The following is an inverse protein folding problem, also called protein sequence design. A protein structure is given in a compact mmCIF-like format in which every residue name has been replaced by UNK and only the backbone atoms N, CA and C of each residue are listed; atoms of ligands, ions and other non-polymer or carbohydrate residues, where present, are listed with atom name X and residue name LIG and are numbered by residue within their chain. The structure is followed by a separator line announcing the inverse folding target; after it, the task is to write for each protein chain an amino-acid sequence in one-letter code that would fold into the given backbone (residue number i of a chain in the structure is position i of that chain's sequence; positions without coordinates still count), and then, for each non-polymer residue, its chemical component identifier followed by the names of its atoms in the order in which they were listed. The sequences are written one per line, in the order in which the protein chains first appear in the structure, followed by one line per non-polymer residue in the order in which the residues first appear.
data_IF_098779048165
#
_entry.id   IF_098779048165
#
_cell.length_a   1.000
_cell.length_b   1.000
_cell.length_c   1.000
_cell.angle_alpha   90.00
_cell.angle_beta   90.00
_cell.angle_gamma   90.00
#
_symmetry.space_group_name_H-M   'P 1'
#
loop_
_entity.id
_entity.type
_entity.pdbx_description
1 polymer ?
#
# COMPACT_ATOMS: atom_id res chain seq x y z
N UNK A 1 10.07 -5.00 -28.55
CA UNK A 1 10.07 -6.46 -28.12
C UNK A 1 8.40 -5.80 -27.25
N UNK A 2 7.82 -6.38 -27.76
CA UNK A 2 6.35 -6.53 -26.97
C UNK A 2 6.16 -7.65 -26.29
N UNK A 3 5.05 -7.21 -25.11
CA UNK A 3 4.95 -8.09 -23.88
C UNK A 3 4.62 -9.83 -24.17
N UNK A 4 3.93 -10.09 -25.26
CA UNK A 4 3.64 -11.35 -25.44
C UNK A 4 5.68 -12.11 -26.01
N UNK A 5 5.96 -11.01 -27.20
CA UNK A 5 7.39 -11.41 -27.45
C UNK A 5 8.22 -11.67 -26.15
N UNK A 6 8.49 -11.28 -25.73
CA UNK A 6 8.68 -11.78 -24.00
C UNK A 6 8.44 -12.55 -23.38
N UNK A 7 6.93 -12.89 -23.18
CA UNK A 7 6.57 -14.44 -23.10
C UNK A 7 7.16 -15.74 -23.71
N UNK A 8 6.74 -15.16 -24.90
CA UNK A 8 6.99 -16.07 -25.88
C UNK A 8 8.41 -16.51 -26.15
N UNK A 9 9.57 -16.12 -25.94
CA UNK A 9 10.66 -16.13 -25.35
C UNK A 9 11.06 -16.70 -24.09
N UNK A 10 10.46 -16.09 -23.04
CA UNK A 10 10.40 -16.52 -21.53
C UNK A 10 9.99 -18.14 -21.25
N UNK A 11 9.21 -18.73 -22.60
CA UNK A 11 8.77 -20.14 -22.30
C UNK A 11 10.09 -20.92 -22.97
N UNK A 12 10.71 -20.88 -23.46
CA UNK A 12 12.08 -21.71 -23.69
C UNK A 12 13.01 -22.06 -22.56
N UNK A 13 12.83 -23.21 -22.11
CA UNK A 13 13.28 -23.51 -21.26
C UNK A 13 15.03 -23.22 -21.40
N UNK A 14 15.83 -23.21 -22.50
CA UNK A 14 16.92 -23.57 -22.81
C UNK A 14 17.55 -22.04 -22.40
N UNK A 15 16.50 -21.09 -22.23
CA UNK A 15 17.53 -19.78 -22.45
C UNK A 15 16.72 -18.29 -21.20
N UNK A 16 17.86 -17.88 -20.73
CA UNK A 16 18.09 -17.31 -19.89
C UNK A 16 17.29 -15.83 -20.03
N UNK A 17 15.98 -15.40 -19.98
CA UNK A 17 15.14 -13.87 -20.66
C UNK A 17 15.38 -12.97 -19.24
N UNK A 18 16.31 -11.87 -19.55
CA UNK A 18 17.05 -10.85 -18.89
C UNK A 18 16.38 -9.55 -19.40
N UNK A 19 15.05 -8.99 -19.18
CA UNK A 19 14.71 -7.85 -19.84
C UNK A 19 14.72 -6.45 -19.00
N UNK A 20 16.07 -5.97 -19.31
CA UNK A 20 16.19 -4.25 -18.90
C UNK A 20 14.93 -3.86 -18.78
N UNK A 21 14.28 -3.14 -17.33
CA UNK A 21 13.27 -2.00 -17.41
C UNK A 21 13.74 -1.11 -16.14
N UNK A 22 13.90 -0.33 -16.62
CA UNK A 22 14.70 1.21 -15.73
C UNK A 22 15.88 0.49 -15.39
N UNK A 23 16.61 1.00 -13.90
CA UNK A 23 17.75 0.63 -13.89
C UNK A 23 17.59 -0.85 -13.52
N UNK A 24 16.85 -1.98 -13.51
CA UNK A 24 16.96 -3.03 -12.97
C UNK A 24 16.62 -4.20 -14.33
N UNK A 25 17.15 -5.38 -13.97
CA UNK A 25 16.61 -6.40 -14.80
C UNK A 25 16.06 -7.19 -14.66
N UNK A 26 14.57 -7.43 -15.02
CA UNK A 26 13.57 -8.38 -14.68
C UNK A 26 13.59 -9.76 -15.39
N UNK A 27 13.90 -10.65 -14.52
CA UNK A 27 13.85 -12.58 -15.16
C UNK A 27 12.16 -12.60 -15.67
N UNK A 28 12.41 -12.98 -16.79
CA UNK A 28 11.20 -13.69 -16.90
C UNK A 28 11.47 -15.15 -17.87
N UNK A 29 10.69 -16.18 -16.61
CA UNK A 29 10.90 -17.61 -16.96
C UNK A 29 10.26 -18.27 -16.41
N UNK A 30 9.48 -19.02 -17.05
CA UNK A 30 8.03 -20.04 -16.26
C UNK A 30 8.77 -21.60 -15.62
N UNK A 31 10.18 -21.47 -15.51
CA UNK A 31 10.61 -22.84 -14.82
C UNK A 31 11.88 -21.73 -13.57
N UNK A 32 11.00 -20.48 -12.70
CA UNK A 32 11.84 -19.78 -12.05
C UNK A 32 12.59 -20.39 -10.90
N UNK A 33 11.51 -21.06 -10.52
CA UNK A 33 12.29 -22.40 -9.58
C UNK A 33 13.65 -23.61 -9.94
N UNK A 34 13.42 -23.96 -10.46
CA UNK A 34 14.90 -24.79 -11.70
C UNK A 34 16.16 -23.77 -11.86
N UNK A 35 15.45 -22.22 -12.11
CA UNK A 35 16.74 -21.64 -12.04
C UNK A 35 17.18 -21.70 -10.80
N UNK A 36 16.82 -20.84 -9.58
CA UNK A 36 17.13 -20.98 -8.11
C UNK A 36 17.84 -21.76 -7.38
N UNK A 37 17.62 -23.10 -8.03
CA UNK A 37 18.27 -24.38 -7.45
C UNK A 37 19.79 -24.52 -8.41
N UNK A 38 20.04 -24.13 -9.27
CA UNK A 38 20.81 -24.19 -10.06
C UNK A 38 22.04 -23.12 -9.85
N UNK A 39 21.60 -21.54 -9.09
CA UNK A 39 21.99 -20.26 -8.95
C UNK A 39 22.55 -20.04 -7.81
N UNK A 40 22.36 -21.33 -6.84
CA UNK A 40 22.73 -21.35 -5.54
C UNK A 40 24.34 -21.22 -5.42
N UNK A 41 24.67 -22.10 -6.39
CA UNK A 41 26.19 -21.78 -6.08
C UNK A 41 27.08 -20.70 -6.37
N UNK A 42 26.19 -19.42 -7.02
CA UNK A 42 26.83 -18.45 -7.87
C UNK A 42 26.93 -17.08 -6.52
N UNK A 43 26.78 -16.96 -5.54
CA UNK A 43 26.61 -16.15 -4.88
C UNK A 43 25.45 -15.02 -5.29
N UNK A 44 24.58 -14.49 -5.59
CA UNK A 44 23.28 -14.08 -6.62
C UNK A 44 22.31 -13.95 -5.32
N UNK A 45 22.38 -12.80 -5.08
CA UNK A 45 20.98 -12.35 -4.17
C UNK A 45 20.20 -12.40 -4.95
N UNK A 46 19.19 -13.65 -4.41
CA UNK A 46 17.49 -13.31 -5.11
C UNK A 46 17.22 -12.47 -4.33
N UNK A 47 16.37 -11.25 -4.61
CA UNK A 47 15.62 -10.60 -3.84
C UNK A 47 14.70 -10.17 -3.78
N UNK A 48 13.64 -10.85 -5.12
CA UNK A 48 12.34 -11.27 -5.38
C UNK A 48 12.13 -12.53 -6.30
N UNK A 49 11.43 -12.95 -5.36
CA UNK A 49 10.20 -14.39 -5.81
C UNK A 49 9.76 -14.52 -5.27
N UNK A 50 8.30 -14.10 -5.82
CA UNK A 50 7.12 -13.92 -5.35
C UNK A 50 5.95 -15.50 -5.66
N UNK A 51 6.01 -16.45 -4.70
CA UNK A 51 4.73 -17.52 -5.02
C UNK A 51 3.53 -16.65 -4.92
N UNK A 52 2.77 -16.54 -6.05
CA UNK A 52 1.46 -16.50 -6.13
C UNK A 52 0.23 -17.37 -5.20
N UNK A 53 -0.23 -16.87 -4.47
CA UNK A 53 -1.30 -17.32 -3.61
C UNK A 53 -0.58 -17.81 -1.99
N UNK A 54 -1.15 -16.75 -1.13
CA UNK A 54 -1.18 -17.12 0.49
C UNK A 54 -1.66 -15.56 1.01
N UNK A 55 -2.67 -15.43 0.80
CA UNK A 55 -3.35 -14.50 2.35
C UNK A 55 -4.82 -15.43 3.06
N UNK A 56 -4.49 -15.69 3.61
CA UNK A 56 -4.99 -16.33 5.00
C UNK A 56 -5.96 -14.74 5.93
N UNK A 57 -7.10 -14.09 6.03
CA UNK A 57 -6.88 -13.38 7.05
C UNK A 57 -8.52 -13.79 7.82
N UNK A 58 -8.19 -13.93 9.16
CA UNK A 58 -9.46 -14.23 10.12
C UNK A 58 -9.86 -12.89 10.26
N UNK A 59 -11.08 -12.80 10.41
CA UNK A 59 -12.45 -11.91 11.46
C UNK A 59 -11.65 -11.41 12.92
N UNK A 60 -12.31 -9.99 13.38
CA UNK A 60 -13.70 -10.04 13.64
C UNK A 60 -14.08 -8.10 14.18
N UNK A 61 -14.49 -7.78 13.73
CA UNK A 61 -15.35 -6.71 14.53
C UNK A 61 -14.93 -5.20 15.05
N UNK A 62 -15.76 -4.44 14.96
CA UNK A 62 -16.25 -3.32 15.94
C UNK A 62 -17.20 -2.05 15.19
N UNK A 63 -18.20 -2.03 15.49
CA UNK A 63 -19.29 -0.64 15.16
C UNK A 63 -19.30 0.40 15.81
N UNK A 64 -20.10 1.06 15.14
CA UNK A 64 -20.54 2.83 15.13
C UNK A 64 -19.96 3.73 16.15
N UNK A 65 -19.61 4.79 15.15
CA UNK A 65 -19.68 6.32 15.75
C UNK A 65 -20.72 6.94 14.25
N UNK A 66 -22.20 7.15 14.66
CA UNK A 66 -23.42 7.86 13.53
C UNK A 66 -22.83 9.19 13.94
N UNK A 67 -22.60 9.97 12.92
CA UNK A 67 -22.71 11.58 13.59
C UNK A 67 -24.39 11.63 12.93
N UNK A 68 -25.20 12.25 14.31
CA UNK A 68 -26.61 12.66 13.75
C UNK A 68 -26.65 13.85 12.56
N UNK A 69 -26.93 13.83 11.39
CA UNK A 69 -27.27 14.56 10.46
C UNK A 69 -29.02 14.38 10.27
N UNK A 70 -29.62 15.51 10.88
CA UNK A 70 -31.19 15.59 10.39
C UNK A 70 -31.00 16.23 9.08
N UNK A 71 -31.88 15.36 7.94
CA UNK A 71 -33.25 15.91 7.69
C UNK A 71 -32.15 16.10 5.70
N UNK A 72 -31.90 14.93 5.08
CA UNK A 72 -32.29 14.90 3.80
C UNK A 72 -32.19 13.23 3.89
N UNK A 73 -33.38 12.61 3.55
CA UNK A 73 -33.44 11.35 3.18
C UNK A 73 -32.75 11.29 1.57
N UNK A 74 -31.27 11.30 1.47
CA UNK A 74 -30.78 10.94 0.40
C UNK A 74 -31.32 9.41 0.11
N UNK A 75 -31.93 8.87 -1.39
CA UNK A 75 -32.19 7.87 -1.34
C UNK A 75 -30.78 7.04 -1.79
N UNK A 76 -30.29 5.87 -0.41
CA UNK A 76 -29.30 5.27 -0.75
C UNK A 76 -29.55 4.09 -2.15
N UNK A 77 -28.44 4.18 -2.50
CA UNK A 77 -28.56 2.89 -3.89
C UNK A 77 -28.63 1.27 -3.30
N UNK A 78 -29.27 0.89 -3.58
CA UNK A 78 -29.35 -0.57 -3.07
C UNK A 78 -28.29 -1.28 -4.33
N UNK A 79 -27.83 -1.69 -3.63
CA UNK A 79 -26.38 -2.73 -4.28
C UNK A 79 -26.74 -4.14 -4.16
N UNK A 80 -27.15 -5.27 -4.98
CA UNK A 80 -27.09 -6.40 -4.95
C UNK A 80 -26.04 -7.20 -5.58
N UNK A 81 -25.36 -7.88 -4.86
CA UNK A 81 -23.99 -8.73 -5.43
C UNK A 81 -24.89 -10.12 -5.37
N UNK A 82 -24.66 -11.12 -6.55
CA UNK A 82 -25.13 -12.38 -7.35
C UNK A 82 -23.71 -13.03 -8.02
N UNK A 83 -23.48 -13.64 -6.70
CA UNK A 83 -22.42 -14.62 -7.19
C UNK A 83 -22.54 -16.03 -8.03
N UNK A 84 -22.42 -16.58 -9.00
CA UNK A 84 -22.68 -17.48 -9.77
C UNK A 84 -21.92 -18.46 -9.32
N UNK A 85 -20.67 -18.30 -9.01
CA UNK A 85 -19.68 -19.55 -8.29
C UNK A 85 -19.32 -18.68 -6.77
N UNK A 86 -19.00 -20.26 -5.53
CA UNK A 86 -18.94 -19.65 -4.30
C UNK A 86 -17.66 -18.60 -4.31
N UNK A 87 -17.71 -17.46 -3.43
CA UNK A 87 -16.16 -16.45 -3.73
C UNK A 87 -16.33 -16.01 -2.41
N UNK A 88 -14.89 -15.24 -1.94
CA UNK A 88 -14.85 -14.26 -1.09
C UNK A 88 -14.12 -12.95 -1.45
N UNK A 89 -15.22 -11.91 -1.31
CA UNK A 89 -14.66 -11.10 -1.78
C UNK A 89 -15.05 -9.95 -0.93
N UNK A 90 -14.49 -8.86 -0.80
CA UNK A 90 -14.20 -7.42 -0.32
C UNK A 90 -14.28 -6.17 -1.19
N UNK A 91 -15.42 -5.29 -0.71
CA UNK A 91 -15.82 -4.22 -1.76
C UNK A 91 -15.23 -2.37 -0.95
N UNK A 92 -14.23 -2.19 -1.59
CA UNK A 92 -13.59 -1.24 -0.96
C UNK A 92 -13.88 0.41 -1.77
N UNK A 93 -14.23 1.06 -0.79
CA UNK A 93 -14.58 2.43 -1.02
C UNK A 93 -13.16 3.66 -0.80
N UNK A 94 -13.33 4.28 -1.04
CA UNK A 94 -12.40 5.61 -0.80
C UNK A 94 -12.55 6.97 -0.55
N UNK A 95 -12.01 7.69 0.86
CA UNK A 95 -12.25 8.82 1.28
C UNK A 95 -10.44 9.63 0.88
N UNK A 96 -10.18 10.51 -0.21
CA UNK A 96 -9.27 10.94 -0.80
C UNK A 96 -8.22 9.44 -0.20
N UNK A 97 -7.06 9.53 0.42
CA UNK A 97 -6.19 8.47 0.17
C UNK A 97 -6.76 7.42 1.75
N UNK A 98 -7.74 7.01 1.69
CA UNK A 98 -8.59 6.45 3.17
C UNK A 98 -8.98 5.11 2.21
N UNK A 99 -9.24 3.85 2.59
CA UNK A 99 -10.05 2.72 2.01
C UNK A 99 -10.84 2.41 3.21
N UNK A 100 -12.25 2.34 2.77
CA UNK A 100 -13.25 2.49 3.61
C UNK A 100 -14.11 0.87 2.88
N UNK A 101 -14.06 -0.22 3.71
CA UNK A 101 -14.61 -1.49 3.64
C UNK A 101 -16.54 -1.26 3.43
N UNK A 102 -16.67 -1.20 2.40
CA UNK A 102 -18.35 -1.13 1.52
C UNK A 102 -18.93 -2.03 1.89
N UNK A 103 -18.24 -3.60 2.13
CA UNK A 103 -18.67 -5.02 2.19
C UNK A 103 -17.70 -6.10 1.98
N UNK A 104 -17.57 -6.75 2.99
CA UNK A 104 -16.81 -7.87 2.93
C UNK A 104 -17.21 -9.36 3.88
N UNK A 105 -17.51 -10.53 2.92
CA UNK A 105 -17.76 -11.52 3.40
C UNK A 105 -17.54 -12.66 2.03
N UNK A 106 -17.82 -13.77 2.82
CA UNK A 106 -18.06 -15.17 1.37
C UNK A 106 -19.32 -14.97 0.73
N UNK A 107 -19.37 -15.49 -0.20
CA UNK A 107 -20.79 -15.42 -0.93
C UNK A 107 -20.67 -16.96 -1.76
N UNK A 108 -21.99 -17.41 -1.64
CA UNK A 108 -22.36 -18.51 -1.86
C UNK A 108 -23.13 -18.70 -3.29
N UNK A 109 -22.52 -19.56 -4.35
CA UNK A 109 -23.24 -19.96 -5.50
C UNK A 109 -24.66 -19.69 -5.31
N UNK A 110 -25.07 -18.48 -6.57
CA UNK A 110 -26.25 -18.33 -6.86
C UNK A 110 -26.83 -17.52 -5.53
N UNK A 111 -26.22 -17.33 -4.24
CA UNK A 111 -26.96 -16.27 -3.51
C UNK A 111 -27.35 -14.46 -4.05
N UNK A 112 -28.18 -14.20 -3.49
CA UNK A 112 -28.32 -13.11 -3.45
C UNK A 112 -28.26 -12.07 -2.39
N UNK A 113 -27.19 -11.04 -2.11
CA UNK A 113 -26.74 -10.36 -1.02
C UNK A 113 -27.31 -9.03 -1.40
N UNK A 114 -27.85 -8.46 -0.94
CA UNK A 114 -28.94 -6.55 -0.58
C UNK A 114 -27.68 -6.07 0.06
N UNK A 115 -27.17 -4.98 -0.32
CA UNK A 115 -26.77 -3.43 0.43
C UNK A 115 -27.12 -2.22 0.16
N UNK A 116 -27.52 -1.57 0.90
CA UNK A 116 -27.54 -0.51 1.07
C UNK A 116 -26.11 0.49 1.32
N UNK A 117 -25.95 0.99 0.60
CA UNK A 117 -24.98 1.79 0.89
C UNK A 117 -24.89 3.62 0.67
N UNK A 118 -24.34 4.54 1.49
CA UNK A 118 -24.67 5.77 1.30
C UNK A 118 -22.76 6.02 0.43
N UNK A 119 -21.88 4.83 -0.16
CA UNK A 119 -20.51 5.20 -0.78
C UNK A 119 -21.32 5.93 -2.20
N UNK A 120 -20.71 6.72 -2.47
CA UNK A 120 -20.76 7.30 -4.08
C UNK A 120 -19.40 7.44 -4.45
N UNK A 121 -19.11 7.13 -5.63
CA UNK A 121 -18.08 7.11 -6.47
C UNK A 121 -17.07 5.74 -6.82
N UNK A 122 -16.05 5.54 -7.06
CA UNK A 122 -15.35 4.46 -7.55
C UNK A 122 -15.02 3.80 -6.40
N UNK A 123 -15.33 2.24 -6.93
CA UNK A 123 -15.00 1.31 -5.49
C UNK A 123 -14.31 0.51 -6.13
N UNK A 124 -13.37 -0.75 -5.46
CA UNK A 124 -12.70 -1.84 -5.60
C UNK A 124 -13.51 -2.86 -5.15
N UNK A 125 -13.87 -3.89 -6.20
CA UNK A 125 -13.78 -5.49 -6.08
C UNK A 125 -12.95 -5.93 -6.14
N UNK A 126 -12.22 -6.76 -4.86
CA UNK A 126 -11.30 -7.30 -4.44
C UNK A 126 -11.45 -9.14 -4.26
N UNK A 127 -11.05 -9.86 -4.63
CA UNK A 127 -11.13 -11.05 -4.26
C UNK A 127 -9.96 -11.97 -3.83
N UNK A 128 -10.51 -12.63 -2.98
CA UNK A 128 -9.18 -13.49 -2.29
C UNK A 128 -7.85 -13.86 -2.76
N UNK A 129 -7.85 -14.16 -4.35
CA UNK A 129 -6.77 -14.36 -5.37
C UNK A 129 -5.96 -12.95 -5.57
N UNK A 130 -6.52 -12.09 -5.38
CA UNK A 130 -5.76 -10.34 -5.47
C UNK A 130 -6.33 -10.05 -6.77
N UNK A 131 -7.01 -10.63 -7.83
CA UNK A 131 -8.14 -9.74 -8.79
C UNK A 131 -9.07 -8.47 -8.20
N UNK A 132 -8.78 -7.53 -8.92
CA UNK A 132 -9.52 -6.41 -8.41
C UNK A 132 -10.37 -6.00 -9.55
N UNK A 133 -11.04 -5.29 -9.61
CA UNK A 133 -12.68 -4.98 -10.52
C UNK A 133 -13.06 -3.60 -9.84
N UNK A 134 -13.24 -2.23 -10.75
CA UNK A 134 -13.63 -1.42 -10.37
C UNK A 134 -14.90 -1.29 -10.63
N UNK A 135 -15.76 -1.02 -9.44
CA UNK A 135 -17.37 -0.63 -9.66
C UNK A 135 -17.85 0.49 -8.85
N UNK A 136 -18.21 1.45 -10.06
CA UNK A 136 -18.92 2.46 -9.81
C UNK A 136 -20.51 2.47 -9.40
N UNK A 137 -20.24 3.62 -8.10
CA UNK A 137 -21.91 3.42 -7.31
C UNK A 137 -22.46 4.72 -7.16
N UNK A 138 -23.19 5.01 -8.27
CA UNK A 138 -23.59 6.30 -8.05
C UNK A 138 -25.18 5.91 -7.35
N UNK A 139 -26.33 7.06 -7.66
CA UNK A 139 -27.20 6.66 -7.25
C UNK A 139 -28.41 5.98 -7.12
N UNK A 140 -28.08 5.33 -8.63
CA UNK A 140 -29.28 4.46 -9.07
C UNK A 140 -28.87 2.91 -8.59
N UNK A 141 -29.68 2.35 -8.31
CA UNK A 141 -29.56 0.58 -7.58
C UNK A 141 -29.59 -0.29 -8.56
N UNK A 142 -28.54 -1.39 -8.87
CA UNK A 142 -27.80 -2.55 -9.54
C UNK A 142 -27.53 -3.68 -8.75
N UNK A 143 -27.47 -4.47 -9.56
CA UNK A 143 -27.01 -6.08 -9.60
C UNK A 143 -25.54 -6.09 -10.35
N UNK A 144 -25.01 -6.24 -9.56
CA UNK A 144 -23.28 -6.81 -9.96
C UNK A 144 -23.39 -8.29 -9.61
N UNK A 145 -23.50 -8.50 -11.05
CA UNK A 145 -23.43 -9.98 -11.65
C UNK A 145 -21.94 -10.77 -11.27
N UNK A 146 -21.38 -11.58 -10.56
CA UNK A 146 -20.08 -12.18 -11.07
C UNK A 146 -19.94 -13.56 -11.03
N UNK A 147 -19.45 -14.03 -12.45
CA UNK A 147 -19.23 -15.30 -12.93
C UNK A 147 -18.76 -16.10 -11.78
N UNK A 148 -16.97 -15.60 -11.88
CA UNK A 148 -15.66 -16.21 -11.69
C UNK A 148 -14.82 -15.18 -11.11
N UNK A 149 -13.79 -14.96 -10.39
CA UNK A 149 -13.10 -14.14 -9.70
C UNK A 149 -12.04 -13.85 -11.19
N UNK A 150 -11.71 -14.52 -12.37
CA UNK A 150 -10.54 -14.40 -13.29
C UNK A 150 -11.64 -13.42 -14.18
N UNK A 151 -13.19 -13.28 -14.12
CA UNK A 151 -13.29 -12.34 -15.36
C UNK A 151 -13.88 -11.44 -14.85
N UNK A 152 -14.31 -10.59 -15.13
CA UNK A 152 -15.10 -9.05 -15.19
C UNK A 152 -16.50 -9.27 -14.89
N UNK A 153 -16.84 -8.69 -13.42
CA UNK A 153 -18.38 -8.52 -13.44
C UNK A 153 -19.19 -7.95 -14.78
N UNK A 154 -20.39 -8.07 -14.44
CA UNK A 154 -20.90 -7.82 -15.46
C UNK A 154 -22.26 -7.01 -14.27
N UNK A 155 -22.83 -5.99 -15.20
CA UNK A 155 -24.48 -5.52 -14.43
C UNK A 155 -25.25 -5.35 -14.92
N UNK A 156 -26.31 -5.03 -14.04
CA UNK A 156 -27.88 -5.01 -14.38
C UNK A 156 -28.51 -3.78 -13.95
N UNK A 157 -28.99 -2.90 -14.77
CA UNK A 157 -29.57 -1.89 -14.17
C UNK A 157 -28.03 -0.58 -13.65
N UNK A 158 -26.73 -0.62 -14.32
CA UNK A 158 -26.01 0.57 -13.98
C UNK A 158 -25.33 0.29 -15.86
N UNK A 159 -26.03 1.54 -16.02
CA UNK A 159 -25.20 1.97 -17.65
C UNK A 159 -24.22 2.78 -17.45
N UNK A 160 -23.85 3.42 -15.81
CA UNK A 160 -22.52 3.99 -16.02
C UNK A 160 -21.41 2.50 -15.65
N UNK A 161 -21.66 1.79 -15.16
CA UNK A 161 -20.40 0.84 -15.07
C UNK A 161 -20.43 0.44 -16.73
N UNK A 162 -21.68 0.11 -17.37
CA UNK A 162 -21.66 -0.48 -18.67
C UNK A 162 -20.90 0.61 -19.55
N UNK A 163 -20.97 1.57 -19.72
CA UNK A 163 -20.63 2.50 -20.10
C UNK A 163 -19.17 2.55 -20.10
N UNK A 164 -18.55 2.78 -18.66
CA UNK A 164 -17.07 2.49 -17.89
C UNK A 164 -16.39 1.33 -19.17
N UNK A 165 -16.48 0.17 -18.72
CA UNK A 165 -16.20 -1.59 -19.06
C UNK A 165 -16.01 -1.35 -20.58
N UNK A 166 -16.99 -0.94 -21.42
CA UNK A 166 -17.08 -1.08 -22.75
C UNK A 166 -15.54 0.05 -23.41
N UNK A 167 -16.07 1.43 -22.58
CA UNK A 167 -14.94 2.39 -22.75
C UNK A 167 -13.58 1.97 -22.83
N UNK A 168 -13.11 1.28 -21.46
CA UNK A 168 -12.28 0.78 -21.62
C UNK A 168 -11.60 -0.45 -22.23
N UNK A 169 -12.54 -1.45 -22.94
CA UNK A 169 -12.40 -2.55 -23.55
C UNK A 169 -12.32 -2.23 -25.04
N UNK A 170 -12.46 -0.39 -25.44
CA UNK A 170 -12.73 0.23 -26.71
C UNK A 170 -13.40 -0.54 -27.83
N UNK A 171 -14.95 -0.84 -26.97
CA UNK A 171 -16.18 -0.88 -27.36
C UNK A 171 -17.02 0.13 -27.41
N UNK A 172 -18.15 0.04 -28.34
CA UNK A 172 -18.82 1.62 -29.03
C UNK A 172 -19.55 1.38 -27.14
N UNK A 173 -19.70 2.22 -26.61
CA UNK A 173 -20.23 2.56 -25.28
C UNK A 173 -22.02 3.07 -26.12
N UNK A 174 -22.77 2.75 -24.84
CA UNK A 174 -24.11 3.56 -25.39
C UNK A 174 -24.18 4.81 -24.30
N UNK A 175 -24.59 5.64 -25.36
CA UNK A 175 -24.68 6.98 -25.26
C UNK A 175 -25.57 7.52 -23.95
N UNK A 176 -25.08 8.42 -22.84
CA UNK A 176 -25.36 8.57 -21.80
C UNK A 176 -24.60 10.06 -21.05
N UNK A 177 -25.06 10.27 -20.33
CA UNK A 177 -24.43 11.15 -19.58
C UNK A 177 -23.59 10.84 -18.25
N UNK A 178 -22.30 10.25 -18.39
CA UNK A 178 -21.80 9.76 -16.94
C UNK A 178 -20.70 10.42 -17.12
N UNK A 179 -20.52 11.45 -16.21
CA UNK A 179 -19.04 12.50 -15.99
C UNK A 179 -18.67 12.16 -15.13
N UNK A 180 -18.38 11.04 -14.13
CA UNK A 180 -17.71 10.51 -13.48
C UNK A 180 -17.22 8.97 -14.01
N UNK A 181 -18.07 8.38 -14.80
CA UNK A 181 -17.32 7.48 -15.45
C UNK A 181 -16.41 8.09 -16.80
N UNK A 182 -16.66 9.29 -17.07
CA UNK A 182 -15.67 9.74 -18.24
C UNK A 182 -14.68 10.37 -17.30
N UNK A 183 -14.39 11.27 -16.14
CA UNK A 183 -13.46 11.46 -15.22
C UNK A 183 -12.59 10.17 -14.90
N UNK A 184 -12.91 9.09 -14.84
CA UNK A 184 -12.32 7.71 -14.58
C UNK A 184 -11.48 7.24 -15.65
N UNK A 185 -11.72 7.85 -16.99
CA UNK A 185 -11.51 7.09 -18.05
C UNK A 185 -10.57 8.12 -18.51
N UNK A 186 -10.62 9.22 -18.55
CA UNK A 186 -9.62 10.25 -18.38
C UNK A 186 -8.25 10.23 -17.60
N UNK A 187 -8.75 9.75 -16.18
CA UNK A 187 -7.64 9.47 -15.31
C UNK A 187 -6.65 7.95 -15.97
N UNK A 188 -7.39 7.27 -15.71
CA UNK A 188 -6.46 5.81 -16.64
C UNK A 188 -5.94 5.99 -18.02
N UNK A 189 -6.27 6.90 -18.78
CA UNK A 189 -5.61 7.37 -19.98
C UNK A 189 -4.32 8.14 -20.01
N UNK A 190 -4.50 9.04 -18.59
CA UNK A 190 -3.40 9.78 -17.95
C UNK A 190 -2.14 8.78 -17.00
N UNK A 191 -2.85 7.90 -16.50
CA UNK A 191 -1.93 7.17 -16.12
C UNK A 191 -1.06 5.77 -17.03
N UNK A 192 -1.75 5.39 -18.00
CA UNK A 192 -1.10 4.93 -19.40
C UNK A 192 -0.18 5.41 -20.46
N UNK A 193 -0.57 6.97 -20.06
CA UNK A 193 0.45 8.07 -20.86
C UNK A 193 1.84 8.12 -20.44
N UNK A 194 2.25 8.03 -19.63
CA UNK A 194 3.09 7.57 -18.54
C UNK A 194 3.95 6.63 -19.05
N UNK A 195 4.18 5.79 -19.03
CA UNK A 195 4.72 4.82 -19.70
C UNK A 195 5.75 4.72 -20.60
N UNK A 196 5.82 5.58 -21.85
CA UNK A 196 6.37 5.91 -22.64
C UNK A 196 7.58 7.29 -22.43
N UNK A 197 7.79 7.45 -20.90
CA UNK A 197 8.70 8.47 -20.71
C UNK A 197 10.05 7.96 -20.89
N UNK A 198 11.07 8.99 -21.83
CA UNK A 198 12.43 8.65 -21.52
C UNK A 198 13.21 9.80 -21.08
N UNK A 199 13.24 10.81 -20.93
CA UNK A 199 13.43 12.03 -20.66
C UNK A 199 12.94 12.94 -19.15
N UNK A 200 14.13 13.61 -18.78
CA UNK A 200 13.48 14.26 -17.68
C UNK A 200 12.82 15.70 -18.09
N UNK A 201 13.06 15.80 -18.74
CA UNK A 201 12.07 16.54 -19.88
C UNK A 201 10.56 16.45 -19.79
N UNK A 202 10.38 15.03 -20.22
CA UNK A 202 9.02 14.57 -20.64
C UNK A 202 8.32 14.15 -19.13
N UNK A 203 9.02 13.36 -17.97
CA UNK A 203 9.06 13.55 -16.85
C UNK A 203 8.24 15.00 -16.22
N UNK A 204 9.09 15.71 -16.42
CA UNK A 204 8.88 17.11 -16.02
C UNK A 204 7.67 17.57 -15.95
N UNK A 205 7.13 17.41 -17.58
CA UNK A 205 5.87 17.83 -18.32
C UNK A 205 5.00 16.59 -17.44
N UNK A 206 4.84 15.86 -17.56
CA UNK A 206 4.45 14.11 -16.80
C UNK A 206 3.71 15.32 -15.41
N UNK A 207 4.41 15.07 -14.74
CA UNK A 207 4.34 15.76 -13.23
C UNK A 207 3.46 16.45 -13.13
N UNK A 208 3.55 17.95 -14.15
CA UNK A 208 2.47 18.92 -14.12
C UNK A 208 1.15 18.86 -14.26
N UNK A 209 1.24 17.86 -15.12
CA UNK A 209 0.00 17.80 -15.56
C UNK A 209 -0.91 16.39 -14.85
N UNK A 210 -0.30 15.43 -14.14
CA UNK A 210 -0.54 15.20 -13.13
C UNK A 210 -0.96 15.89 -11.93
N UNK A 211 -0.26 17.02 -11.59
CA UNK A 211 -0.79 17.69 -10.39
C UNK A 211 -1.68 18.70 -11.05
N UNK A 212 -2.00 18.80 -11.89
CA UNK A 212 -3.35 19.97 -12.42
C UNK A 212 -4.19 19.06 -12.56
N UNK A 213 -4.28 17.65 -13.14
CA UNK A 213 -5.20 16.95 -13.19
C UNK A 213 -6.07 16.62 -11.86
N UNK A 214 -5.06 16.16 -10.67
CA UNK A 214 -5.48 15.98 -9.65
C UNK A 214 -6.13 17.19 -8.99
N UNK A 215 -5.32 18.26 -9.08
CA UNK A 215 -5.86 19.72 -8.30
C UNK A 215 -7.37 20.36 -8.71
N UNK A 216 -7.36 19.98 -10.11
CA UNK A 216 -8.55 20.12 -11.12
C UNK A 216 -10.02 19.78 -10.79
N UNK A 217 -10.00 18.64 -10.20
CA UNK A 217 -10.63 17.26 -9.87
C UNK A 217 -11.44 16.53 -8.88
N UNK A 218 -10.24 17.28 -7.80
CA UNK A 218 -9.73 16.37 -6.70
C UNK A 218 -11.32 16.02 -6.17
N UNK A 219 -12.40 16.78 -6.05
CA UNK A 219 -13.71 17.11 -5.58
C UNK A 219 -14.28 15.80 -5.90
N UNK A 220 -14.28 15.10 -6.77
CA UNK A 220 -14.93 14.08 -7.79
C UNK A 220 -13.75 13.04 -7.43
N UNK A 221 -12.65 12.78 -7.50
CA UNK A 221 -11.76 12.04 -7.70
C UNK A 221 -11.87 11.52 -6.08
N UNK A 222 -11.82 12.11 -4.99
CA UNK A 222 -11.90 11.77 -3.32
C UNK A 222 -12.80 10.29 -3.02
N UNK A 223 -13.58 10.13 -4.20
CA UNK A 223 -14.54 9.03 -4.08
C UNK A 223 -13.54 7.74 -4.18
N UNK A 224 -12.19 7.67 -4.93
CA UNK A 224 -12.04 6.90 -5.97
C UNK A 224 -10.72 6.14 -5.49
N UNK A 225 -10.17 5.18 -5.94
CA UNK A 225 -8.86 5.04 -5.51
C UNK A 225 -7.85 5.62 -6.77
N UNK A 226 -7.97 6.66 -7.71
CA UNK A 226 -7.46 7.39 -8.68
C UNK A 226 -6.35 8.49 -7.65
N UNK A 227 -7.11 8.75 -7.21
CA UNK A 227 -5.61 9.74 -6.21
C UNK A 227 -4.69 8.99 -5.79
N UNK A 228 -4.96 8.05 -4.99
CA UNK A 228 -3.73 6.54 -5.17
C UNK A 228 -2.82 6.46 -6.27
N UNK A 229 -3.62 5.89 -7.05
CA UNK A 229 -2.90 5.52 -8.35
C UNK A 229 -2.30 6.36 -9.08
N UNK A 230 -2.46 7.74 -8.91
CA UNK A 230 -2.15 8.77 -9.57
C UNK A 230 -0.99 9.48 -8.82
N UNK A 231 -0.87 9.42 -7.70
CA UNK A 231 0.39 9.52 -6.67
C UNK A 231 1.51 8.76 -6.57
N UNK A 232 1.09 7.10 -6.80
CA UNK A 232 1.66 6.26 -7.08
C UNK A 232 2.97 6.10 -8.22
N UNK A 233 1.82 6.94 -9.38
CA UNK A 233 2.69 6.43 -10.77
C UNK A 233 3.51 7.54 -10.35
N UNK A 234 3.22 9.03 -10.43
CA UNK A 234 4.05 10.39 -10.07
C UNK A 234 5.34 9.62 -9.75
N UNK A 235 5.13 9.24 -8.64
CA UNK A 235 6.65 8.33 -7.92
C UNK A 235 7.32 7.59 -9.01
N UNK A 236 6.80 6.63 -9.47
CA UNK A 236 7.14 5.50 -10.56
C UNK A 236 7.89 5.94 -11.62
N UNK A 237 7.17 6.91 -12.21
CA UNK A 237 7.60 7.77 -13.48
C UNK A 237 9.25 8.17 -13.34
N UNK A 238 9.74 8.11 -12.00
CA UNK A 238 11.22 8.39 -11.62
C UNK A 238 11.63 7.60 -12.43
N UNK A 239 11.60 6.01 -11.85
CA UNK A 239 12.08 4.89 -12.66
C UNK A 239 12.19 4.72 -13.95
N UNK A 240 11.39 5.11 -14.41
CA UNK A 240 11.62 4.56 -16.30
C UNK A 240 12.20 5.96 -16.79
N UNK A 241 12.95 7.20 -16.18
CA UNK A 241 13.44 8.07 -17.01
C UNK A 241 14.89 7.79 -17.11
N UNK A 242 16.53 7.82 -17.66
CA UNK A 242 17.46 8.10 -17.47
C UNK A 242 18.09 9.12 -16.81
N UNK A 243 18.87 9.33 -15.76
CA UNK A 243 18.70 10.58 -14.88
C UNK A 243 19.89 10.91 -15.33
N UNK A 244 20.98 9.75 -15.97
CA UNK A 244 22.34 10.25 -16.64
C UNK A 244 22.43 11.49 -17.19
N UNK A 245 23.44 12.02 -16.58
CA UNK A 245 24.19 12.99 -17.75
C UNK A 245 25.32 12.68 -18.24
N UNK A 246 26.06 12.87 -19.31
CA UNK A 246 27.07 12.45 -19.86
C UNK A 246 27.82 13.06 -18.64
N UNK A 247 29.17 12.42 -18.68
CA UNK A 247 30.07 12.96 -18.10
C UNK A 247 29.90 13.12 -16.29
N UNK A 248 28.67 13.02 -16.06
CA UNK A 248 28.27 12.93 -14.54
C UNK A 248 28.61 11.67 -13.73
N UNK A 249 28.95 11.73 -12.77
CA UNK A 249 29.18 10.55 -11.49
C UNK A 249 28.04 9.99 -11.04
N UNK A 250 28.31 8.86 -10.97
CA UNK A 250 26.76 8.15 -10.47
C UNK A 250 26.12 8.13 -9.22
N UNK A 251 27.08 9.01 -8.08
CA UNK A 251 26.65 9.61 -7.58
C UNK A 251 25.79 10.51 -7.23
N UNK A 252 26.43 11.54 -8.15
CA UNK A 252 24.92 12.92 -8.54
C UNK A 252 23.49 12.45 -9.32
N UNK A 253 23.19 11.22 -9.95
CA UNK A 253 22.14 10.50 -10.42
C UNK A 253 21.42 10.08 -9.09
N UNK A 254 22.07 9.44 -8.12
CA UNK A 254 21.26 9.35 -6.93
C UNK A 254 20.97 10.50 -6.13
N UNK A 255 21.60 11.66 -5.71
CA UNK A 255 21.57 12.44 -5.15
C UNK A 255 20.47 13.09 -5.94
N UNK A 256 20.26 13.10 -6.85
CA UNK A 256 19.42 14.01 -7.83
C UNK A 256 18.09 13.37 -8.05
N UNK A 257 17.88 11.85 -7.94
CA UNK A 257 16.61 11.41 -7.96
C UNK A 257 15.95 11.46 -6.56
N UNK A 258 16.87 11.57 -5.51
CA UNK A 258 16.33 11.11 -4.08
C UNK A 258 15.79 12.72 -4.04
N UNK A 259 16.48 14.00 -4.24
CA UNK A 259 15.73 15.44 -4.42
C UNK A 259 14.65 15.36 -5.81
N UNK A 260 14.18 14.93 -6.44
CA UNK A 260 12.88 15.26 -7.34
C UNK A 260 12.12 14.20 -5.94
N UNK A 261 12.82 13.17 -5.88
CA UNK A 261 10.96 12.31 -4.86
C UNK A 261 11.31 13.25 -3.80
N UNK A 262 11.78 14.09 -2.81
CA UNK A 262 11.36 14.94 -1.83
C UNK A 262 10.68 16.22 -2.15
N UNK A 263 11.31 17.13 -3.10
CA UNK A 263 10.54 17.74 -4.15
C UNK A 263 8.83 17.39 -4.67
N UNK A 264 8.52 15.94 -4.74
CA UNK A 264 7.52 15.61 -5.41
C UNK A 264 6.42 16.00 -4.14
N UNK A 265 6.95 15.15 -3.03
CA UNK A 265 6.49 15.03 -1.71
C UNK A 265 5.79 16.52 -1.37
N UNK A 266 6.18 17.23 -1.87
CA UNK A 266 6.45 19.10 -1.19
C UNK A 266 5.41 19.02 -2.46
N UNK A 267 5.27 18.76 -3.38
CA UNK A 267 4.33 19.41 -4.44
C UNK A 267 2.73 18.46 -4.31
N UNK A 268 2.98 17.51 -3.59
CA UNK A 268 1.54 17.00 -3.62
C UNK A 268 0.97 17.11 -1.63
N UNK A 269 2.02 17.95 -1.30
CA UNK A 269 1.69 17.92 0.43
C UNK A 269 0.66 19.60 -0.08
N UNK A 270 1.47 20.77 -1.08
CA UNK A 270 0.96 21.55 -1.21
C UNK A 270 -0.65 21.84 -2.12
N UNK A 271 -0.34 20.58 -2.99
CA UNK A 271 -1.45 20.31 -4.00
C UNK A 271 -3.27 20.09 -2.69
N UNK A 272 -2.45 18.50 -1.97
CA UNK A 272 -3.81 18.18 -1.04
C UNK A 272 -3.95 19.14 0.04
N UNK A 273 -3.27 20.07 0.48
CA UNK A 273 -3.31 20.77 1.84
C UNK A 273 -4.91 21.08 2.26
N UNK A 274 -5.50 21.47 1.44
CA UNK A 274 -6.69 21.80 1.33
C UNK A 274 -8.29 20.49 1.87
N UNK A 275 -7.54 19.54 1.10
CA UNK A 275 -8.76 18.72 1.44
C UNK A 275 -8.56 17.33 2.30
N UNK A 276 -6.78 17.19 2.29
CA UNK A 276 -6.06 15.82 2.65
C UNK A 276 -5.41 16.43 4.05
N UNK A 277 -5.44 16.07 5.45
CA UNK A 277 -4.49 15.87 6.46
C UNK A 277 -3.00 15.41 6.10
N UNK A 278 -2.16 16.52 6.22
CA UNK A 278 -0.28 16.71 5.67
C UNK A 278 -0.08 15.03 5.94
N UNK A 279 0.05 14.61 7.26
CA UNK A 279 0.08 13.78 7.47
C UNK A 279 -0.34 12.14 7.02
N UNK A 280 -1.52 12.10 6.35
CA UNK A 280 -2.32 11.07 5.69
C UNK A 280 -1.36 11.11 4.26
N UNK A 281 -1.51 12.22 3.56
CA UNK A 281 -0.64 12.35 2.06
C UNK A 281 1.05 11.62 2.47
N UNK A 282 1.49 12.31 3.60
CA UNK A 282 2.95 12.09 3.63
C UNK A 282 3.16 10.38 4.19
N UNK A 283 2.14 9.78 5.13
CA UNK A 283 2.00 8.53 5.64
C UNK A 283 1.75 7.55 3.95
N UNK A 284 1.02 7.97 3.30
CA UNK A 284 1.04 7.33 1.78
C UNK A 284 1.97 7.54 0.54
N UNK A 285 2.92 8.51 0.79
CA UNK A 285 4.32 8.46 0.11
C UNK A 285 5.10 7.76 0.61
N UNK A 286 5.34 7.64 1.60
CA UNK A 286 6.56 7.15 2.92
C UNK A 286 5.82 5.26 2.57
N UNK A 287 4.47 5.18 2.51
CA UNK A 287 4.76 3.48 2.02
C UNK A 287 4.63 2.91 0.65
N UNK A 288 4.73 4.01 -0.52
CA UNK A 288 4.86 3.58 -1.39
C UNK A 288 6.60 2.92 -1.71
N UNK A 289 7.11 3.84 -0.94
CA UNK A 289 8.92 3.37 -0.80
C UNK A 289 8.99 2.37 0.38
N UNK A 290 8.00 2.16 1.09
CA UNK A 290 8.67 1.02 2.12
C UNK A 290 8.24 0.15 1.78
N UNK A 291 6.78 -0.15 0.98
CA UNK A 291 6.15 -1.54 0.48
C UNK A 291 7.05 -2.04 -0.85
N UNK A 292 8.18 -1.38 -1.17
CA UNK A 292 8.99 -1.58 -2.29
C UNK A 292 10.41 -1.87 -1.51
N UNK A 293 10.37 -2.14 -0.18
CA UNK A 293 11.67 -2.38 0.59
C UNK A 293 13.07 -1.14 0.21
N UNK A 294 12.53 0.08 -0.10
CA UNK A 294 13.45 1.37 -0.47
C UNK A 294 13.15 2.33 1.12
N UNK A 295 13.67 1.53 2.08
CA UNK A 295 13.43 2.23 3.65
C UNK A 295 14.35 3.61 3.53
N UNK A 296 15.28 3.18 2.91
CA UNK A 296 16.31 4.82 3.00
C UNK A 296 16.15 5.80 2.60
N UNK A 297 14.84 5.62 1.11
CA UNK A 297 14.14 6.57 0.77
C UNK A 297 13.03 7.17 1.36
N UNK A 298 12.64 6.09 1.62
CA UNK A 298 11.04 6.04 2.97
C UNK A 298 11.93 7.30 4.27
N UNK A 299 12.86 6.57 4.52
CA UNK A 299 13.28 7.51 6.02
C UNK A 299 13.95 9.07 5.53
N UNK A 300 14.66 9.07 4.29
CA UNK A 300 14.84 10.75 3.76
C UNK A 300 13.59 11.46 3.72
N UNK A 301 12.19 11.19 3.44
CA UNK A 301 10.75 11.34 3.08
C UNK A 301 10.70 12.01 4.74
N UNK A 302 10.88 10.89 5.49
CA UNK A 302 10.32 11.28 6.98
C UNK A 302 11.31 12.60 7.65
N UNK A 303 12.50 12.40 7.30
CA UNK A 303 13.61 13.31 7.58
C UNK A 303 12.79 14.56 7.66
N UNK A 304 12.85 14.83 6.33
CA UNK A 304 12.34 16.01 5.39
C UNK A 304 11.04 16.51 5.66
N UNK A 305 10.25 15.76 6.59
CA UNK A 305 8.73 16.23 6.93
C UNK A 305 8.65 15.51 7.89
N UNK A 306 9.39 15.64 9.04
CA UNK A 306 9.45 15.27 10.45
C UNK A 306 7.70 15.62 11.32
N UNK A 307 7.46 17.03 11.02
CA UNK A 307 6.38 17.34 11.70
C UNK A 307 5.10 17.13 11.20
N UNK A 308 5.10 16.46 9.70
CA UNK A 308 4.00 15.64 9.36
C UNK A 308 4.16 14.22 9.43
N UNK A 309 5.38 13.83 9.81
CA UNK A 309 5.68 12.42 9.37
C UNK A 309 5.03 11.72 10.77
N UNK A 310 4.00 11.67 11.25
CA UNK A 310 3.40 10.66 12.31
C UNK A 310 1.88 10.26 11.98
N UNK A 311 1.41 9.28 12.81
CA UNK A 311 0.27 8.37 12.71
C UNK A 311 -0.46 9.23 14.28
N UNK A 312 -1.72 9.75 13.53
CA UNK A 312 -2.62 10.58 14.93
C UNK A 312 -2.70 9.10 15.82
N UNK A 313 -3.17 9.71 16.92
CA UNK A 313 -3.29 8.67 18.31
C UNK A 313 -3.15 9.87 19.52
N UNK A 314 -3.26 9.18 20.24
CA UNK A 314 -3.38 9.69 21.85
C UNK A 314 -1.68 9.70 22.12
N UNK A 315 -1.07 10.97 22.84
CA UNK A 315 0.12 10.86 23.41
C UNK A 315 0.17 10.37 24.75
N UNK A 316 0.97 9.05 24.93
CA UNK A 316 1.13 8.49 26.34
C UNK A 316 2.50 8.21 26.13
N UNK A 317 2.74 9.43 27.43
CA UNK A 317 4.16 9.25 27.87
C UNK A 317 4.97 7.77 28.53
N UNK A 318 3.67 7.30 29.42
CA UNK A 318 4.25 6.45 30.47
C UNK A 318 3.86 4.89 30.06
N UNK A 319 4.53 3.75 29.97
CA UNK A 319 4.55 2.20 30.16
C UNK A 319 4.87 1.78 31.26
N UNK A 320 4.34 0.61 31.65
CA UNK A 320 4.90 -0.21 32.23
C UNK A 320 5.03 -1.53 31.74
N UNK A 321 6.29 -1.97 31.49
CA UNK A 321 6.37 -3.56 30.86
C UNK A 321 7.31 -4.44 31.84
N UNK A 322 5.86 -5.51 31.75
CA UNK A 322 6.00 -6.89 33.02
C UNK A 322 7.81 -7.07 32.45
N UNK A 323 8.56 -7.60 33.87
CA UNK A 323 9.67 -8.29 33.56
C UNK A 323 9.49 -9.64 32.97
N UNK A 324 8.33 -10.48 33.42
CA UNK A 324 8.18 -11.21 32.81
C UNK A 324 7.52 -11.22 31.28
N UNK A 325 7.39 -10.26 30.70
CA UNK A 325 6.65 -10.27 29.29
C UNK A 325 7.42 -10.99 28.19
N UNK A 326 6.47 -11.77 27.75
CA UNK A 326 7.41 -12.46 26.64
C UNK A 326 7.30 -11.66 25.12
N UNK A 327 8.60 -11.69 24.90
CA UNK A 327 9.83 -11.66 23.60
C UNK A 327 9.72 -12.66 22.62
N UNK A 328 9.46 -12.60 21.34
CA UNK A 328 9.84 -13.56 20.29
C UNK A 328 11.17 -13.21 19.05
N UNK A 329 11.52 -13.72 18.81
CA UNK A 329 12.64 -13.75 17.73
C UNK A 329 11.53 -13.39 16.56
N UNK A 330 12.05 -13.04 15.65
CA UNK A 330 11.13 -12.77 14.14
C UNK A 330 10.57 -13.71 13.59
N UNK A 331 12.07 -14.65 13.74
CA UNK A 331 11.29 -16.44 13.12
C UNK A 331 9.69 -16.75 13.80
N UNK A 332 9.62 -16.23 15.12
CA UNK A 332 8.73 -17.05 16.04
C UNK A 332 9.27 -18.51 16.78
N UNK A 333 10.54 -18.64 16.70
CA UNK A 333 10.63 -19.92 17.11
C UNK A 333 11.41 -20.16 18.87
N UNK A 334 11.58 -18.71 19.20
CA UNK A 334 12.71 -18.21 20.16
C UNK A 334 11.70 -17.58 20.90
N UNK A 335 11.21 -17.85 22.51
CA UNK A 335 10.91 -16.99 23.54
C UNK A 335 11.46 -16.72 24.24
N UNK A 336 11.91 -15.75 24.88
CA UNK A 336 12.56 -14.63 25.82
C UNK A 336 11.79 -14.14 26.79
N UNK A 337 12.33 -13.53 27.85
CA UNK A 337 11.38 -12.34 28.97
C UNK A 337 12.15 -11.22 28.86
N UNK A 338 11.49 -10.49 28.97
CA UNK A 338 12.11 -9.08 28.91
C UNK A 338 13.32 -8.55 29.53
N UNK A 339 13.43 -9.47 31.16
CA UNK A 339 14.31 -8.93 31.97
C UNK A 339 15.53 -10.32 31.09
N UNK A 340 15.68 -10.74 30.49
CA UNK A 340 16.51 -11.74 29.84
C UNK A 340 17.66 -10.84 29.13
N UNK A 341 17.05 -9.24 28.51
CA UNK A 341 17.55 -8.61 27.80
C UNK A 341 17.95 -7.65 28.32
N UNK A 342 19.93 -7.88 28.70
CA UNK A 342 20.78 -6.74 29.22
C UNK A 342 21.03 -5.78 27.90
N UNK A 343 21.43 -4.52 29.16
CA UNK A 343 21.57 -3.89 28.04
C UNK A 343 20.95 -2.52 28.06
N UNK A 344 20.98 -1.63 26.96
CA UNK A 344 19.78 -0.47 26.27
C UNK A 344 19.01 -0.77 25.08
N UNK A 345 17.51 -1.35 25.99
CA UNK A 345 17.23 -1.64 25.26
C UNK A 345 15.87 -0.97 25.15
N UNK A 346 15.27 -0.29 23.71
CA UNK A 346 14.35 0.08 23.40
C UNK A 346 13.06 -0.39 23.01
N UNK A 347 11.87 -0.09 22.86
CA UNK A 347 10.65 -0.84 22.70
C UNK A 347 9.75 0.21 21.58
N UNK A 348 9.75 -0.01 20.96
CA UNK A 348 9.76 0.56 19.54
C UNK A 348 7.61 0.26 18.98
N UNK A 349 7.17 0.63 19.30
CA UNK A 349 5.86 0.93 18.50
C UNK A 349 5.34 1.14 17.49
N UNK A 350 4.78 -0.09 16.88
CA UNK A 350 4.99 0.06 15.53
C UNK A 350 3.17 -0.50 15.40
N UNK A 351 2.48 0.18 13.94
CA UNK A 351 1.21 -0.40 13.51
C UNK A 351 1.30 -0.73 12.21
N UNK A 352 0.50 -1.73 11.86
CA UNK A 352 0.51 -1.76 10.34
C UNK A 352 -0.29 -1.01 9.12
N UNK A 353 -0.66 -0.25 9.54
CA UNK A 353 -1.29 1.27 9.47
C UNK A 353 -0.61 2.44 9.54
N UNK A 354 0.19 2.16 9.85
CA UNK A 354 1.46 3.68 9.92
C UNK A 354 2.98 3.21 9.09
N UNK A 355 3.05 3.60 8.07
CA UNK A 355 4.29 3.33 7.98
C UNK A 355 5.74 3.85 8.30
N UNK A 356 4.92 5.48 8.78
CA UNK A 356 6.35 6.02 9.49
C UNK A 356 6.58 5.58 11.04
N UNK A 357 6.20 4.97 11.79
CA UNK A 357 6.57 3.78 12.69
C UNK A 357 7.33 2.79 12.03
N UNK A 358 6.76 2.40 10.97
CA UNK A 358 7.65 0.79 10.70
C UNK A 358 8.95 1.15 10.13
N UNK A 359 8.55 2.51 9.28
CA UNK A 359 10.11 2.95 8.46
C UNK A 359 11.33 3.61 9.32
N UNK A 360 10.82 4.25 10.48
CA UNK A 360 11.69 5.00 11.27
C UNK A 360 12.37 3.55 12.50
N UNK A 361 11.47 2.42 13.04
CA UNK A 361 11.78 1.39 13.27
C UNK A 361 13.12 0.93 12.63
N UNK A 362 13.14 0.71 11.26
CA UNK A 362 13.86 -0.31 10.75
C UNK A 362 15.01 0.71 10.94
N UNK A 363 14.87 2.45 10.56
CA UNK A 363 16.04 3.39 10.40
C UNK A 363 16.65 3.48 12.01
N UNK A 364 15.74 3.13 12.74
CA UNK A 364 16.58 3.14 14.26
C UNK A 364 17.93 1.79 14.67
N UNK A 365 17.07 0.75 14.13
CA UNK A 365 17.45 -0.47 14.36
C UNK A 365 18.86 -0.44 13.47
N UNK A 366 19.25 -0.18 12.06
CA UNK A 366 20.39 -0.23 11.65
C UNK A 366 21.22 1.03 12.65
N UNK A 367 20.80 1.73 12.66
CA UNK A 367 21.65 3.18 13.23
C UNK A 367 22.34 2.29 14.70
N UNK A 368 21.29 1.55 15.05
CA UNK A 368 22.39 1.11 16.54
C UNK A 368 23.06 -0.25 16.18
N UNK A 369 23.03 -0.64 14.81
CA UNK A 369 24.20 -1.73 14.74
C UNK A 369 25.03 -0.83 13.86
N UNK A 370 24.95 -0.13 13.31
CA UNK A 370 26.09 0.71 12.60
C UNK A 370 27.36 1.40 13.85
N UNK A 371 26.50 1.82 14.68
CA UNK A 371 26.99 2.46 16.25
C UNK A 371 27.57 0.90 16.75
N UNK A 372 28.33 -0.09 16.61
CA UNK A 372 28.35 -0.91 17.58
C UNK A 372 27.50 -1.06 19.31
N UNK A 373 27.01 -0.35 19.16
CA UNK A 373 26.42 -0.40 20.90
C UNK A 373 25.49 -1.81 20.73
N UNK A 374 25.83 -2.88 22.04
CA UNK A 374 25.07 -3.77 22.86
C UNK A 374 23.33 -3.14 23.51
N UNK A 375 22.64 -2.69 22.11
CA UNK A 375 21.48 -1.72 22.23
C UNK A 375 20.41 -3.13 21.07
N UNK A 376 19.71 -3.72 21.96
CA UNK A 376 18.19 -4.37 21.64
C UNK A 376 17.14 -3.20 21.12
N UNK A 377 16.26 -3.28 20.27
CA UNK A 377 15.36 -3.21 19.51
C UNK A 377 13.96 -4.15 19.39
N UNK A 378 13.09 -4.03 20.33
CA UNK A 378 12.04 -4.99 20.72
C UNK A 378 10.96 -3.98 19.90
N UNK A 379 9.81 -4.69 19.10
CA UNK A 379 9.01 -4.00 18.26
C UNK A 379 7.65 -4.63 18.98
N UNK A 380 7.08 -3.50 19.83
CA UNK A 380 5.40 -3.04 20.27
C UNK A 380 4.50 -3.36 19.02
N UNK A 381 3.82 -4.33 18.39
CA UNK A 381 2.88 -4.15 17.15
C UNK A 381 1.50 -3.90 18.13
N UNK A 382 0.42 -2.69 17.50
CA UNK A 382 -0.35 -2.43 17.81
C UNK A 382 -1.35 -3.49 17.63
N UNK A 383 -1.56 -4.23 16.35
CA UNK A 383 -1.97 -5.26 15.85
C UNK A 383 -1.04 -6.73 16.30
N UNK A 384 -2.11 -7.61 15.92
CA UNK A 384 -1.92 -8.91 16.46
C UNK A 384 -0.43 -9.05 15.21
N UNK A 385 0.46 -9.53 15.63
CA UNK A 385 1.92 -10.00 14.95
C UNK A 385 1.48 -10.13 13.49
N UNK A 386 1.95 -9.90 12.42
CA UNK A 386 1.16 -9.92 11.35
C UNK A 386 2.46 -10.19 10.37
N UNK A 387 2.18 -10.76 8.73
CA UNK A 387 3.38 -10.54 7.78
C UNK A 387 3.75 -9.74 7.55
N UNK A 388 3.40 -8.23 7.78
CA UNK A 388 3.86 -7.26 7.32
C UNK A 388 5.31 -6.98 8.81
N UNK A 389 4.91 -6.95 10.05
CA UNK A 389 5.79 -6.84 11.45
C UNK A 389 7.19 -8.15 10.88
N UNK A 390 6.83 -9.44 10.18
CA UNK A 390 7.89 -10.47 9.86
C UNK A 390 8.60 -9.55 8.84
N UNK A 391 7.50 -8.53 7.83
CA UNK A 391 8.83 -8.43 6.36
C UNK A 391 9.69 -7.26 7.18
N UNK A 392 9.75 -6.52 7.98
CA UNK A 392 10.26 -5.56 8.48
C UNK A 392 11.45 -5.91 9.09
N UNK A 393 11.55 -7.43 9.73
CA UNK A 393 12.68 -8.20 10.01
C UNK A 393 13.92 -8.66 8.95
N UNK A 394 13.53 -8.60 7.30
CA UNK A 394 13.78 -8.87 6.79
C UNK A 394 14.54 -7.98 5.76
N UNK A 395 14.36 -6.60 6.55
CA UNK A 395 14.75 -5.33 5.89
C UNK A 395 15.47 -4.96 6.37
N UNK A 396 16.48 -5.57 7.41
CA UNK A 396 17.27 -5.49 8.66
C UNK A 396 18.38 -6.47 7.84
N UNK A 397 19.77 -5.80 7.28
CA UNK A 397 20.68 -6.46 7.18
C UNK A 397 21.44 -6.91 8.32
N UNK A 398 21.78 -6.26 9.33
CA UNK A 398 22.72 -6.38 10.72
C UNK A 398 21.86 -5.86 11.69
N UNK A 399 21.26 -6.57 12.74
CA UNK A 399 20.84 -6.41 13.72
C UNK A 399 19.53 -7.18 14.15
N UNK A 400 19.73 -7.45 15.74
CA UNK A 400 18.46 -8.31 15.97
C UNK A 400 17.28 -7.49 16.63
N UNK A 401 16.08 -7.37 15.73
CA UNK A 401 14.97 -7.40 15.93
C UNK A 401 14.26 -8.81 16.30
N UNK A 402 13.14 -7.84 17.83
CA UNK A 402 12.43 -9.05 18.53
C UNK A 402 11.02 -8.48 18.61
N UNK A 403 9.82 -9.34 19.18
CA UNK A 403 8.80 -8.87 19.29
C UNK A 403 7.79 -8.82 20.11
N UNK A 404 7.23 -8.07 20.71
CA UNK A 404 6.44 -8.07 21.96
C UNK A 404 5.59 -9.34 21.17
N UNK A 405 5.22 -10.89 22.18
CA UNK A 405 4.38 -11.55 22.08
C UNK A 405 3.48 -11.80 22.98
N UNK A 406 3.04 -10.51 24.00
CA UNK A 406 1.80 -10.76 24.67
C UNK A 406 1.02 -10.08 24.64
N UNK A 407 0.03 -10.72 23.98
CA UNK A 407 -1.62 -10.45 24.01
C UNK A 407 -1.92 -9.82 24.75
N UNK A 408 -2.41 -10.24 25.85
CA UNK A 408 -2.78 -9.74 27.22
C UNK A 408 -2.40 -8.53 27.62
N UNK A 409 -1.10 -8.23 27.68
CA UNK A 409 -0.62 -6.86 27.94
C UNK A 409 -0.69 -5.79 27.14
N UNK A 410 -0.93 -6.10 25.76
CA UNK A 410 -1.30 -5.52 24.66
C UNK A 410 -2.74 -4.87 24.66
N UNK A 411 -3.81 -5.51 25.04
CA UNK A 411 -5.41 -5.43 25.25
C UNK A 411 -5.34 -4.63 26.40
N UNK A 412 -4.36 -4.85 27.47
CA UNK A 412 -4.83 -4.01 28.64
C UNK A 412 -3.99 -2.90 28.34
N UNK A 413 -3.15 -3.03 27.55
CA UNK A 413 -2.49 -1.15 27.76
C UNK A 413 -2.50 -0.45 26.37
N UNK A 414 -2.78 -0.77 25.10
CA UNK A 414 -3.07 -0.27 23.91
C UNK A 414 -4.33 -0.37 23.28
N UNK A 415 -5.45 0.09 24.49
CA UNK A 415 -6.74 -0.17 24.15
C UNK A 415 -7.01 1.50 23.13
N UNK A 416 -5.90 2.31 23.09
CA UNK A 416 -6.63 3.49 22.87
C UNK A 416 -5.28 3.59 21.20
N UNK A 417 -5.71 3.99 20.16
CA UNK A 417 -4.79 4.58 19.36
C UNK A 417 -4.09 5.67 19.66
N UNK A 418 -2.74 5.08 19.65
CA UNK A 418 -1.33 6.31 20.27
C UNK A 418 -0.50 6.52 19.22
N UNK A 419 -0.26 7.96 19.51
CA UNK A 419 0.14 9.07 18.33
C UNK A 419 1.91 8.12 17.68
N UNK A 420 2.08 7.84 16.61
CA UNK A 420 3.23 7.10 16.30
C UNK A 420 4.37 7.85 15.85
N UNK A 421 5.77 8.10 15.33
CA UNK A 421 6.47 7.03 16.12
C UNK A 421 6.68 6.87 17.65
N UNK A 422 6.62 6.08 17.96
CA UNK A 422 7.03 6.15 19.66
C UNK A 422 8.38 5.29 20.22
N UNK A 423 8.67 5.69 20.74
CA UNK A 423 10.28 4.42 21.34
C UNK A 423 10.19 5.14 22.94
N UNK A 424 10.22 3.89 23.36
CA UNK A 424 10.43 3.90 25.32
C UNK A 424 11.73 2.80 25.19
N UNK A 425 12.27 3.45 26.19
CA UNK A 425 13.70 2.88 27.23
C UNK A 425 12.78 1.88 27.97
N UNK A 426 13.64 0.71 28.04
CA UNK A 426 13.29 0.10 28.99
C UNK A 426 14.42 0.43 30.58
N UNK A 427 13.30 0.67 31.65
CA UNK A 427 13.80 1.14 32.83
C UNK A 427 14.36 2.55 32.99
N UNK A 428 13.90 3.69 32.47
CA UNK A 428 13.56 4.47 32.22
C UNK A 428 11.95 4.91 32.99
N UNK A 429 12.09 4.61 33.72
CA UNK A 429 10.53 4.89 35.07
C UNK A 429 10.66 6.72 35.25
N UNK A 430 10.05 6.93 33.96
CA UNK A 430 9.48 8.20 33.36
C UNK A 430 8.35 8.59 33.75
N UNK A 431 8.81 9.41 35.59
CA UNK A 431 7.62 9.80 36.18
C UNK A 431 6.90 11.18 35.24
#
# INVERSE_FOLDING_TARGET
MNTREKIDRATDPSRLCLYKEGIFYKLYNQHAMLFTDNIKGLKVKAKYVKAAGQYKSIITWFLFVIPVFSGCESAWAQLVIHPQTAVDVELIGYNGLVENSIFKGSLAAGSKHERDTPYRGLALLVFAGGQRYPVLIGDESFTLKIADPGAPPSFVGSGENDFFYKSLTGGAPVPGQYDFAHLMIRAKQLLDSSHSLHTVKELTAKKKEFHAFVGDHYESLQHSDMIRQLIAQYFMMHEYVDYHVEGAPATDIRALYQKEVISGVGSWLEILKSHIPEHEVLNYCVSLYYNRSMVTLASLIIENYRDAAYCPGAEKKTFSFPADTLITEADGNKERKLDDFKGNTIIAFVSDDCPVSMVETISRVRQLAAQKKDSSVIVAPLQKLSGNHQAMSKMISNGNLFFFNDEKWRKDNLAKKIRLPLFVRVGDDVE
#
